data_IF_602210570480
#
_entry.id   IF_602210570480
#
_cell.length_a   1.000
_cell.length_b   1.000
_cell.length_c   1.000
_cell.angle_alpha   90.00
_cell.angle_beta   90.00
_cell.angle_gamma   90.00
#
_symmetry.space_group_name_H-M   'P 1'
#
loop_
_entity.id
_entity.type
_entity.pdbx_description
1 polymer ?
#
# COMPACT_ATOMS: atom_id res chain seq x y z
N UNK A 1 -21.00 25.49 2.29
CA UNK A 1 -21.04 26.10 1.08
C UNK A 1 -20.29 25.26 -0.15
N UNK A 2 -19.14 25.22 0.13
CA UNK A 2 -17.86 24.42 -0.58
C UNK A 2 -18.18 22.80 -1.08
N UNK A 3 -18.46 22.30 0.04
CA UNK A 3 -18.69 20.49 0.07
C UNK A 3 -20.07 20.49 -0.97
N UNK A 4 -20.95 21.66 -1.07
CA UNK A 4 -22.28 21.43 -1.92
C UNK A 4 -21.98 21.24 -3.40
N UNK A 5 -20.67 21.53 -3.83
CA UNK A 5 -20.19 21.83 -4.54
C UNK A 5 -19.18 20.30 -5.44
N UNK A 6 -19.48 18.97 -4.41
CA UNK A 6 -19.24 17.99 -4.33
C UNK A 6 -20.01 17.23 -4.61
N UNK A 7 -19.65 15.84 -5.74
CA UNK A 7 -21.32 15.06 -5.43
C UNK A 7 -21.23 14.07 -4.62
N UNK A 8 -22.02 13.42 -3.74
CA UNK A 8 -22.27 12.72 -2.59
C UNK A 8 -21.26 11.61 -2.89
N UNK A 9 -20.97 10.84 -3.67
CA UNK A 9 -20.58 9.85 -4.05
C UNK A 9 -18.24 10.32 -4.05
N UNK A 10 -18.41 11.17 -4.61
CA UNK A 10 -16.91 12.02 -4.62
C UNK A 10 -16.12 11.64 -3.05
N UNK A 11 -17.48 12.69 -2.59
CA UNK A 11 -17.34 12.60 -1.01
C UNK A 11 -16.85 11.75 0.05
N UNK A 12 -18.02 10.71 -0.69
CA UNK A 12 -18.07 9.58 0.50
C UNK A 12 -16.70 8.77 0.23
N UNK A 13 -16.32 8.58 -1.17
CA UNK A 13 -15.11 7.77 -1.28
C UNK A 13 -13.85 8.66 -1.13
N UNK A 14 -13.40 9.70 -1.06
CA UNK A 14 -12.37 10.59 -0.96
C UNK A 14 -12.18 10.64 1.02
N UNK A 15 -13.58 10.66 1.59
CA UNK A 15 -13.71 10.56 2.62
C UNK A 15 -12.90 9.37 3.37
N UNK A 16 -13.63 8.12 2.96
CA UNK A 16 -12.91 7.05 3.66
C UNK A 16 -11.70 6.50 2.87
N UNK A 17 -11.04 6.94 1.91
CA UNK A 17 -9.91 7.06 1.02
C UNK A 17 -9.03 7.05 2.25
N UNK A 18 -9.34 8.56 2.63
CA UNK A 18 -8.64 9.46 3.64
C UNK A 18 -8.21 8.75 5.14
N UNK A 19 -9.29 8.42 5.49
CA UNK A 19 -9.38 7.27 7.20
C UNK A 19 -8.65 6.23 6.81
N UNK A 20 -8.68 5.27 5.45
CA UNK A 20 -7.75 4.37 5.31
C UNK A 20 -6.41 4.84 5.12
N UNK A 21 -6.14 5.62 4.46
CA UNK A 21 -4.43 5.93 4.43
C UNK A 21 -4.08 6.91 5.44
N UNK A 22 -4.80 7.43 6.31
CA UNK A 22 -4.01 7.84 7.84
C UNK A 22 -3.79 7.27 8.81
N UNK A 23 -4.84 5.51 8.75
CA UNK A 23 -4.62 4.64 9.84
C UNK A 23 -2.92 4.07 9.26
N UNK A 24 -3.19 3.55 8.02
CA UNK A 24 -2.17 2.90 7.62
C UNK A 24 -0.99 3.61 7.53
N UNK A 25 -1.17 4.91 7.38
CA UNK A 25 0.72 6.08 7.97
C UNK A 25 0.92 5.96 9.28
N UNK A 26 -0.15 5.78 9.81
CA UNK A 26 -0.09 5.99 11.35
C UNK A 26 1.07 4.76 11.77
N UNK A 27 0.45 3.39 11.43
CA UNK A 27 1.21 2.05 11.36
C UNK A 27 2.27 2.06 10.59
N UNK A 28 2.69 2.34 9.20
CA UNK A 28 3.68 2.69 9.03
C UNK A 28 4.91 3.00 9.41
N UNK A 29 4.58 4.54 10.11
CA UNK A 29 5.44 5.71 10.67
C UNK A 29 5.60 5.11 11.74
N UNK A 30 4.59 3.80 12.64
CA UNK A 30 5.10 3.54 14.25
C UNK A 30 6.10 2.21 13.87
N UNK A 31 5.95 1.18 13.10
CA UNK A 31 7.08 0.92 12.49
C UNK A 31 8.36 1.22 12.17
N UNK A 32 8.42 2.41 11.46
CA UNK A 32 9.79 2.84 10.71
C UNK A 32 9.79 3.51 12.21
N UNK A 33 9.25 4.53 13.07
CA UNK A 33 9.67 4.98 14.49
C UNK A 33 10.07 3.70 15.54
N UNK A 34 9.77 2.87 15.50
CA UNK A 34 10.54 1.12 15.96
C UNK A 34 11.89 1.31 15.64
N UNK A 35 12.29 1.43 14.21
CA UNK A 35 13.55 1.56 14.22
C UNK A 35 14.60 2.26 14.81
N UNK A 36 14.54 3.29 14.92
CA UNK A 36 15.15 4.22 15.99
C UNK A 36 15.04 3.78 17.14
N UNK A 37 14.64 2.77 17.81
CA UNK A 37 14.94 1.73 19.22
C UNK A 37 15.49 0.67 19.05
N UNK A 38 15.33 0.24 17.92
CA UNK A 38 15.84 -1.47 17.69
C UNK A 38 16.88 -1.39 16.77
N UNK A 39 17.21 -0.75 16.01
CA UNK A 39 17.87 -0.13 15.00
C UNK A 39 18.18 -1.45 13.97
N UNK A 40 17.42 -2.48 13.58
CA UNK A 40 17.22 -3.40 12.38
C UNK A 40 16.51 -2.82 11.68
N UNK A 41 16.96 -2.75 9.95
CA UNK A 41 17.51 -2.34 8.87
C UNK A 41 15.46 -2.45 8.13
N UNK A 42 15.39 -3.73 8.81
CA UNK A 42 14.49 -4.38 7.94
C UNK A 42 12.94 -3.40 8.71
N UNK A 43 13.10 -2.77 9.97
CA UNK A 43 11.59 -2.26 10.53
C UNK A 43 11.09 -1.08 9.63
N UNK A 44 12.30 -0.42 9.11
CA UNK A 44 12.73 0.87 8.11
C UNK A 44 12.00 0.75 7.01
N UNK A 45 12.56 -0.78 6.50
CA UNK A 45 11.92 -0.87 4.86
C UNK A 45 10.84 -1.11 5.12
N UNK A 46 10.17 -2.10 5.95
CA UNK A 46 8.50 -2.52 6.01
C UNK A 46 8.33 -1.48 6.07
N UNK A 47 8.12 -0.54 6.80
CA UNK A 47 7.61 0.43 7.38
C UNK A 47 7.74 1.28 6.17
N UNK A 48 8.45 2.10 5.15
CA UNK A 48 8.62 2.64 4.15
C UNK A 48 7.34 1.87 2.89
N UNK A 49 7.86 0.43 2.84
CA UNK A 49 6.92 -0.62 2.21
C UNK A 49 5.75 -0.26 2.33
N UNK A 50 5.02 0.06 3.79
CA UNK A 50 3.59 -0.08 4.14
C UNK A 50 2.95 1.33 3.74
N UNK A 51 4.18 2.44 3.54
CA UNK A 51 3.70 4.11 3.28
C UNK A 51 3.63 3.96 2.27
N UNK A 52 4.45 3.65 1.44
CA UNK A 52 4.23 3.59 -0.05
C UNK A 52 3.60 3.13 -0.57
N UNK A 53 2.83 1.70 -0.09
CA UNK A 53 2.19 0.50 -0.86
C UNK A 53 0.62 1.46 -0.71
N UNK A 54 0.48 2.52 0.04
CA UNK A 54 -0.82 3.05 -0.13
C UNK A 54 -1.01 4.19 -1.08
N UNK A 55 -0.17 4.65 -1.60
CA UNK A 55 0.36 5.67 -2.76
C UNK A 55 -0.82 5.78 -3.76
N UNK A 56 -1.70 4.64 -4.07
CA UNK A 56 -2.99 4.51 -5.42
C UNK A 56 -4.05 5.40 -4.91
N UNK A 57 -4.13 5.52 -3.62
CA UNK A 57 -5.01 5.98 -2.84
C UNK A 57 -4.72 7.63 -2.59
N UNK A 58 -3.76 8.16 -2.77
CA UNK A 58 -2.76 9.45 -2.78
C UNK A 58 -3.30 10.62 -2.98
N UNK A 59 -4.03 10.35 -4.37
CA UNK A 59 -4.07 11.09 -5.08
C UNK A 59 -5.83 11.83 -5.11
N UNK A 60 -6.16 10.59 -5.11
CA UNK A 60 -7.74 11.40 -4.36
C UNK A 60 -7.88 12.28 -2.75
N UNK A 61 -6.94 12.06 -2.30
CA UNK A 61 -7.25 12.81 -1.19
C UNK A 61 -6.19 13.82 -1.18
N UNK A 62 -5.44 13.91 -1.93
CA UNK A 62 -4.39 15.27 -2.07
C UNK A 62 -5.29 16.05 -2.96
N UNK A 63 -6.07 15.58 -3.98
CA UNK A 63 -7.36 16.79 -4.77
C UNK A 63 -8.42 16.92 -3.72
N UNK A 64 -8.63 16.18 -3.28
CA UNK A 64 -9.88 16.50 -2.42
C UNK A 64 -9.10 17.64 -1.24
N UNK A 65 -8.05 17.66 -0.53
CA UNK A 65 -7.35 18.87 0.37
C UNK A 65 -7.01 19.84 -0.70
N UNK A 66 -6.52 19.47 -2.10
CA UNK A 66 -6.58 20.67 -2.71
C UNK A 66 -7.50 21.23 -2.83
N UNK A 67 -8.85 20.86 -3.44
CA UNK A 67 -10.27 21.38 -3.50
C UNK A 67 -10.64 21.99 -2.55
N UNK A 68 -10.28 21.55 -1.09
CA UNK A 68 -10.94 22.24 -0.01
C UNK A 68 -10.27 23.70 0.00
N UNK A 69 -8.95 24.19 -0.46
CA UNK A 69 -7.93 25.28 -0.05
C UNK A 69 -7.80 25.96 -1.31
N UNK A 70 -8.06 25.43 -2.48
CA UNK A 70 -8.03 26.22 -3.59
C UNK A 70 -8.92 26.04 -4.69
N UNK A 71 -9.74 25.64 -4.41
CA UNK A 71 -11.67 25.20 -5.14
C UNK A 71 -10.41 24.61 -6.59
N UNK A 72 -9.51 24.03 -6.54
CA UNK A 72 -9.21 23.09 -7.63
C UNK A 72 -8.72 21.68 -7.21
N UNK A 73 -9.03 20.88 -7.93
CA UNK A 73 -7.95 19.54 -7.49
C UNK A 73 -7.12 19.47 -7.93
N UNK A 74 -6.28 18.37 -8.14
CA UNK A 74 -4.53 18.31 -8.78
C UNK A 74 -5.07 18.75 -10.36
N UNK A 75 -3.94 18.81 -10.96
CA UNK A 75 -4.10 19.17 -12.11
C UNK A 75 -3.36 17.54 -12.33
N UNK A 76 -3.21 16.70 -13.72
CA UNK A 76 -3.42 15.49 -14.30
C UNK A 76 -1.93 15.11 -13.86
N UNK A 77 -1.34 16.10 -14.11
CA UNK A 77 0.49 15.65 -13.98
C UNK A 77 0.59 14.77 -12.47
N UNK A 78 0.35 16.38 -11.50
CA UNK A 78 0.46 16.15 -10.14
C UNK A 78 -0.19 14.79 -9.68
N UNK A 79 -1.56 14.80 -10.43
CA UNK A 79 -2.29 13.48 -9.77
C UNK A 79 -1.60 11.77 -9.92
N UNK A 80 -1.61 11.79 -11.43
CA UNK A 80 -1.10 10.55 -11.65
C UNK A 80 0.48 10.35 -11.58
N UNK A 81 1.28 11.36 -11.61
CA UNK A 81 2.36 11.18 -11.00
C UNK A 81 2.56 10.48 -8.78
N UNK A 82 1.91 10.82 -8.35
CA UNK A 82 1.33 10.95 -6.56
C UNK A 82 1.06 9.25 -6.66
N UNK A 83 0.07 8.97 -7.30
CA UNK A 83 -0.15 7.49 -7.43
C UNK A 83 0.24 6.61 -8.14
N UNK A 84 1.47 6.91 -8.56
CA UNK A 84 2.46 5.87 -9.28
C UNK A 84 4.06 6.07 -8.77
N UNK A 85 4.58 7.44 -8.24
CA UNK A 85 5.91 7.16 -8.17
C UNK A 85 6.65 6.73 -6.73
N UNK A 86 5.78 5.67 -6.38
CA UNK A 86 6.30 5.53 -4.72
C UNK A 86 5.80 4.20 -4.58
N UNK A 87 5.04 3.45 -5.69
CA UNK A 87 4.79 1.86 -5.77
C UNK A 87 6.16 1.20 -6.04
N UNK A 88 7.11 1.58 -6.98
CA UNK A 88 8.59 1.04 -7.07
C UNK A 88 9.32 1.30 -5.32
N UNK A 89 9.29 1.97 -4.92
CA UNK A 89 9.73 2.21 -3.62
C UNK A 89 9.46 1.19 -2.46
N UNK A 90 8.09 1.00 -2.45
CA UNK A 90 7.23 -0.08 -1.79
C UNK A 90 7.69 -1.65 -1.98
N UNK A 91 8.26 -1.64 -3.40
CA UNK A 91 8.45 -3.14 -3.77
C UNK A 91 9.76 -3.37 -3.36
N UNK A 92 10.68 -2.70 -3.85
CA UNK A 92 12.43 -2.49 -3.30
C UNK A 92 12.13 -2.74 -2.00
N UNK A 93 12.06 -1.88 -1.05
CA UNK A 93 11.56 -1.97 0.36
C UNK A 93 11.19 -2.75 0.92
N UNK A 94 10.31 -3.54 0.29
CA UNK A 94 9.59 -4.75 0.50
C UNK A 94 10.24 -5.96 0.72
N UNK A 95 10.91 -5.96 -0.45
CA UNK A 95 12.06 -7.29 -0.80
C UNK A 95 12.84 -7.33 -0.36
N UNK A 96 13.87 -6.00 -0.03
CA UNK A 96 14.99 -5.81 0.87
C UNK A 96 14.61 -6.78 2.39
N UNK A 97 13.43 -5.99 2.96
CA UNK A 97 13.46 -7.07 4.24
C UNK A 97 12.90 -8.69 4.27
N UNK A 98 12.13 -8.54 3.21
CA UNK A 98 11.71 -9.97 3.04
C UNK A 98 13.06 -10.81 2.72
N UNK A 99 14.12 -10.57 1.68
CA UNK A 99 15.30 -11.08 1.56
C UNK A 99 16.35 -10.84 2.65
N UNK A 100 16.26 -10.20 3.68
CA UNK A 100 17.17 -9.96 5.07
C UNK A 100 16.63 -10.96 5.73
N UNK A 101 15.45 -11.08 5.74
CA UNK A 101 14.86 -11.66 7.44
C UNK A 101 14.85 -13.35 7.08
N UNK A 102 14.69 -13.49 5.50
CA UNK A 102 14.37 -15.19 4.98
C UNK A 102 16.00 -15.48 4.80
N UNK A 103 16.85 -14.76 4.65
CA UNK A 103 18.46 -15.11 4.39
C UNK A 103 18.48 -15.60 2.83
N UNK A 104 18.02 -14.82 2.39
CA UNK A 104 17.75 -14.92 0.88
C UNK A 104 18.60 -15.13 -0.06
N UNK A 105 19.92 -16.24 -0.54
CA UNK A 105 21.56 -16.24 -0.92
C UNK A 105 21.32 -15.65 -1.97
N UNK A 106 20.66 -15.14 -2.99
CA UNK A 106 20.96 -14.29 -4.21
C UNK A 106 20.25 -12.79 -3.90
N UNK A 107 20.17 -12.28 -2.92
CA UNK A 107 19.30 -11.31 -1.94
C UNK A 107 20.00 -9.98 -3.31
N UNK A 108 21.18 -9.83 -2.93
CA UNK A 108 21.83 -8.19 -4.17
C UNK A 108 21.41 -8.66 -5.55
N UNK A 109 21.12 -9.84 -6.11
CA UNK A 109 21.03 -9.79 -7.25
C UNK A 109 19.85 -9.59 -7.81
N UNK A 110 19.05 -10.36 -6.87
CA UNK A 110 17.11 -9.79 -6.73
C UNK A 110 17.05 -8.45 -6.91
N UNK A 111 17.45 -7.48 -5.86
CA UNK A 111 17.57 -6.25 -5.60
C UNK A 111 18.00 -5.44 -6.79
N UNK A 112 19.10 -6.12 -7.72
CA UNK A 112 19.55 -5.20 -8.28
C UNK A 112 18.42 -5.05 -9.87
N UNK A 113 18.07 -6.18 -10.23
CA UNK A 113 17.10 -6.37 -10.75
C UNK A 113 15.99 -5.33 -10.70
N UNK A 114 15.59 -5.78 -9.19
CA UNK A 114 14.29 -5.24 -9.05
C UNK A 114 14.21 -3.53 -9.19
N UNK A 115 15.31 -2.86 -8.60
CA UNK A 115 15.79 -1.34 -8.57
C UNK A 115 16.15 -1.18 -10.14
N UNK A 116 16.70 -1.82 -10.76
CA UNK A 116 16.53 -1.43 -12.81
C UNK A 116 15.51 -1.02 -13.19
N UNK A 117 14.51 -2.50 -12.84
CA UNK A 117 13.16 -2.58 -13.34
C UNK A 117 12.01 -0.96 -13.03
N UNK A 118 12.22 -0.66 -11.31
CA UNK A 118 11.94 0.26 -11.28
C UNK A 118 11.99 1.63 -11.06
N UNK A 119 13.58 1.70 -11.86
CA UNK A 119 14.23 3.08 -12.18
C UNK A 119 13.10 3.35 -13.50
N UNK A 120 13.28 2.16 -14.23
CA UNK A 120 12.72 2.31 -16.19
C UNK A 120 11.24 2.86 -15.73
N UNK A 121 10.45 1.97 -14.98
CA UNK A 121 9.49 2.47 -14.82
C UNK A 121 8.94 3.82 -14.50
N UNK A 122 9.97 4.50 -13.00
CA UNK A 122 9.69 5.80 -12.94
C UNK A 122 10.28 7.06 -14.18
N UNK A 123 11.15 6.61 -14.35
CA UNK A 123 11.87 7.09 -16.01
C UNK A 123 10.74 7.42 -16.96
N UNK A 124 10.15 6.43 -17.61
CA UNK A 124 9.20 6.34 -18.29
C UNK A 124 7.73 6.80 -17.74
N UNK A 125 7.15 6.93 -16.57
CA UNK A 125 5.44 7.42 -16.29
C UNK A 125 6.25 8.78 -16.57
N UNK A 126 7.31 9.41 -15.68
CA UNK A 126 7.78 10.76 -15.70
C UNK A 126 7.62 11.26 -17.37
N UNK A 127 8.40 10.48 -18.28
CA UNK A 127 8.89 11.45 -19.46
C UNK A 127 7.02 10.76 -20.21
N UNK A 128 6.28 10.38 -19.92
CA UNK A 128 5.15 9.56 -21.12
C UNK A 128 4.18 11.22 -20.15
N UNK A 129 4.29 11.54 -19.30
CA UNK A 129 3.60 12.37 -18.19
C UNK A 129 4.10 13.86 -18.83
N UNK A 130 4.86 13.91 -18.95
CA UNK A 130 5.19 15.24 -19.70
C UNK A 130 5.55 15.11 -20.99
N UNK A 131 5.14 14.32 -22.02
CA UNK A 131 4.86 14.53 -23.24
C UNK A 131 3.11 14.37 -23.45
N UNK A 132 2.32 13.52 -22.73
CA UNK A 132 0.60 13.77 -22.56
C UNK A 132 0.21 12.88 -21.85
N UNK A 133 -0.06 13.07 -20.41
CA UNK A 133 -0.73 12.44 -19.05
C UNK A 133 -1.44 11.72 -19.67
N UNK A 134 -2.25 11.43 -20.86
CA UNK A 134 -3.63 10.33 -21.19
C UNK A 134 -2.57 8.81 -21.26
N UNK A 135 -1.09 9.36 -22.35
CA UNK A 135 -0.35 7.84 -22.23
C UNK A 135 -0.39 7.29 -20.64
N UNK A 136 -0.49 8.20 -19.54
CA UNK A 136 -0.50 7.20 -18.15
C UNK A 136 -1.63 7.00 -17.63
N UNK A 137 -2.42 8.01 -17.93
CA UNK A 137 -3.83 7.72 -17.30
C UNK A 137 -4.88 9.00 -18.03
N UNK A 138 -6.28 8.56 -17.60
CA UNK A 138 -7.31 9.79 -17.65
C UNK A 138 -7.93 9.51 -16.55
N UNK A 139 -8.15 10.95 -16.37
CA UNK A 139 -9.34 12.01 -14.81
C UNK A 139 -10.46 11.40 -15.51
N UNK A 140 -10.89 10.44 -14.67
CA UNK A 140 -12.53 10.17 -15.48
C UNK A 140 -13.29 10.83 -14.54
N UNK A 141 -13.74 11.06 -13.40
CA UNK A 141 -14.33 12.13 -12.84
C UNK A 141 -13.26 12.81 -11.37
N UNK A 142 -13.12 13.78 -11.20
CA UNK A 142 -12.22 14.84 -10.31
C UNK A 142 -11.34 14.17 -9.52
N UNK A 143 -11.64 13.10 -9.14
CA UNK A 143 -10.67 12.66 -8.04
C UNK A 143 -10.18 11.47 -8.53
N UNK A 144 -10.86 10.23 -9.86
CA UNK A 144 -10.59 9.07 -9.68
C UNK A 144 -9.98 9.09 -11.14
N UNK A 145 -8.78 8.09 -11.47
CA UNK A 145 -8.07 7.91 -12.55
C UNK A 145 -8.24 6.40 -12.99
N UNK A 146 -8.49 6.44 -14.66
CA UNK A 146 -8.32 4.89 -15.02
C UNK A 146 -7.35 4.92 -15.49
N UNK A 147 -6.30 4.17 -15.24
CA UNK A 147 -4.83 4.17 -15.61
C UNK A 147 -4.87 3.25 -16.74
N UNK A 148 -3.46 3.59 -17.93
CA UNK A 148 -3.16 2.79 -19.16
C UNK A 148 -2.80 1.32 -18.79
N UNK A 149 -2.88 1.06 -19.40
CA UNK A 149 -2.67 -1.24 -19.77
C UNK A 149 -1.57 -1.12 -18.47
N UNK A 150 -0.43 -0.61 -19.17
CA UNK A 150 1.34 -0.40 -19.07
C UNK A 150 1.10 -0.24 -17.26
N UNK A 151 0.78 0.42 -16.78
CA UNK A 151 0.56 1.41 -15.33
C UNK A 151 0.02 0.09 -14.38
N UNK A 152 -1.25 -0.71 -15.43
CA UNK A 152 -2.11 -2.09 -14.21
C UNK A 152 -1.15 -2.82 -13.73
N UNK A 153 -0.46 -3.43 -15.20
CA UNK A 153 0.78 -4.56 -15.15
C UNK A 153 1.62 -3.98 -14.43
N UNK A 154 2.03 -3.39 -14.26
CA UNK A 154 3.21 -2.96 -12.92
C UNK A 154 2.49 -3.17 -11.91
N UNK A 155 1.60 -2.65 -11.47
CA UNK A 155 0.88 -2.41 -10.31
C UNK A 155 0.41 -3.60 -10.06
N UNK A 156 0.00 -4.78 -10.94
CA UNK A 156 -0.62 -6.03 -10.57
C UNK A 156 0.98 -6.34 -9.99
N UNK A 157 1.83 -6.63 -10.97
CA UNK A 157 3.41 -7.48 -11.07
C UNK A 157 3.59 -7.00 -9.26
N UNK A 158 3.66 -5.80 -9.20
CA UNK A 158 4.06 -4.90 -7.73
C UNK A 158 3.40 -5.85 -6.26
N UNK A 159 1.58 -5.47 -6.72
CA UNK A 159 1.42 -6.15 -5.90
C UNK A 159 1.08 -7.76 -5.59
N UNK A 160 1.04 -8.52 -6.43
CA UNK A 160 1.75 -10.34 -6.67
C UNK A 160 2.93 -10.49 -6.08
N UNK A 161 3.89 -9.33 -6.37
CA UNK A 161 4.94 -9.45 -5.61
C UNK A 161 5.25 -9.52 -4.39
N UNK A 162 4.59 -8.32 -3.76
CA UNK A 162 4.53 -8.21 -2.04
C UNK A 162 3.71 -9.35 -1.51
N UNK A 163 2.48 -9.61 -1.87
CA UNK A 163 1.41 -11.09 -1.56
C UNK A 163 1.90 -12.21 -1.55
N UNK A 164 2.77 -12.52 -2.88
CA UNK A 164 3.26 -14.16 -3.12
C UNK A 164 4.82 -14.04 -1.91
N UNK A 165 5.08 -12.93 -1.83
CA UNK A 165 6.30 -13.25 -0.82
C UNK A 165 6.25 -13.02 0.49
N UNK A 166 4.75 -11.51 0.55
CA UNK A 166 4.44 -12.12 2.31
C UNK A 166 3.55 -13.13 2.48
N UNK A 167 3.14 -13.97 1.63
CA UNK A 167 2.56 -15.27 2.05
C UNK A 167 3.50 -16.34 2.47
N UNK A 168 4.51 -16.22 1.76
CA UNK A 168 5.95 -16.87 1.73
C UNK A 168 6.58 -16.68 3.47
N UNK A 169 6.71 -15.81 3.50
CA UNK A 169 7.51 -14.88 4.99
C UNK A 169 6.39 -15.31 6.41
N UNK A 170 4.92 -15.04 6.07
CA UNK A 170 3.94 -15.34 7.20
C UNK A 170 4.17 -16.78 7.52
N UNK A 171 4.23 -17.71 6.47
CA UNK A 171 4.34 -19.07 6.32
C UNK A 171 5.43 -19.85 7.11
N UNK A 172 6.55 -19.03 6.52
CA UNK A 172 8.08 -19.54 7.60
C UNK A 172 7.93 -19.29 9.03
N UNK A 173 6.77 -17.98 9.09
CA UNK A 173 6.78 -17.44 10.49
C UNK A 173 6.20 -18.21 11.48
N UNK A 174 5.15 -18.88 10.50
CA UNK A 174 3.75 -19.43 11.49
C UNK A 174 4.59 -21.34 11.87
N UNK A 175 5.91 -21.09 11.12
CA UNK A 175 6.32 -22.57 11.24
C UNK A 175 7.59 -22.75 12.64
N UNK A 176 7.63 -21.46 13.72
CA UNK A 176 8.50 -21.18 13.93
C UNK A 176 8.26 -21.61 15.64
N UNK A 177 9.39 -22.40 15.88
CA UNK A 177 9.14 -22.82 17.32
C UNK A 177 8.82 -21.72 18.54
N UNK A 178 9.51 -20.44 18.21
CA UNK A 178 8.97 -19.83 19.26
C UNK A 178 7.33 -19.19 18.89
N UNK A 179 6.44 -19.71 19.83
CA UNK A 179 4.89 -19.19 19.81
C UNK A 179 4.40 -17.70 19.55
N UNK A 180 5.22 -17.13 20.18
CA UNK A 180 4.58 -15.24 19.81
C UNK A 180 5.14 -14.91 18.29
N UNK A 181 6.25 -15.60 17.45
CA UNK A 181 6.63 -15.68 15.99
C UNK A 181 5.71 -16.58 15.12
N UNK A 182 5.32 -17.63 15.94
CA UNK A 182 4.31 -18.33 15.32
C UNK A 182 2.83 -17.85 15.02
N UNK A 183 2.39 -16.91 16.09
CA UNK A 183 1.16 -16.05 15.98
C UNK A 183 1.40 -14.54 15.06
N UNK A 184 2.64 -14.05 14.91
CA UNK A 184 2.51 -13.14 14.68
C UNK A 184 2.96 -13.19 13.02
N UNK A 185 3.44 -14.67 12.58
CA UNK A 185 3.13 -15.32 11.32
C UNK A 185 1.54 -15.19 10.67
N UNK A 186 0.44 -15.74 11.82
CA UNK A 186 -0.76 -15.50 11.50
C UNK A 186 -1.50 -14.13 11.30
N UNK A 187 -1.35 -13.32 12.10
CA UNK A 187 -1.55 -11.93 11.51
C UNK A 187 -0.59 -11.91 10.46
N UNK A 188 0.06 -11.25 10.01
CA UNK A 188 1.20 -10.75 8.79
C UNK A 188 0.17 -11.68 7.54
N UNK A 189 0.10 -13.06 7.88
CA UNK A 189 -1.30 -14.13 7.00
C UNK A 189 -2.25 -13.20 6.61
N UNK A 190 -2.81 -13.11 7.55
CA UNK A 190 -4.20 -12.65 7.70
C UNK A 190 -4.44 -11.23 6.98
N UNK A 191 -3.23 -10.21 6.99
CA UNK A 191 -3.04 -9.15 6.78
C UNK A 191 -2.48 -8.65 4.94
N UNK A 192 -1.82 -10.04 4.83
CA UNK A 192 -1.71 -10.10 2.80
C UNK A 192 -2.87 -10.44 2.43
N UNK A 193 -3.58 -11.61 2.96
CA UNK A 193 -4.99 -12.13 2.54
C UNK A 193 -6.19 -11.01 2.46
N UNK A 194 -6.15 -10.12 3.37
CA UNK A 194 -7.22 -8.83 3.39
C UNK A 194 -6.48 -8.17 2.53
N UNK A 195 -5.39 -7.52 2.42
CA UNK A 195 -5.03 -6.90 1.81
C UNK A 195 -4.67 -7.31 0.05
N UNK A 196 -4.67 -8.37 -0.59
CA UNK A 196 -5.12 -8.83 -1.71
C UNK A 196 -6.62 -8.57 -2.00
N UNK A 197 -7.23 -9.34 -1.45
CA UNK A 197 -9.08 -9.19 -1.53
C UNK A 197 -9.47 -7.58 -1.22
N UNK A 198 -8.97 -6.21 -0.79
CA UNK A 198 -9.41 -5.46 -0.45
C UNK A 198 -8.84 -4.66 -1.40
N UNK A 199 -7.41 -4.71 -2.21
CA UNK A 199 -6.85 -4.29 -3.35
C UNK A 199 -7.34 -4.67 -4.60
N UNK A 200 -7.76 -6.12 -4.90
CA UNK A 200 -8.64 -6.30 -6.16
C UNK A 200 -10.01 -6.34 -6.13
N UNK A 201 -11.00 -5.91 -5.27
CA UNK A 201 -12.14 -5.06 -5.37
C UNK A 201 -11.81 -3.70 -5.64
N UNK A 202 -11.07 -3.20 -4.97
CA UNK A 202 -10.75 -1.49 -5.27
C UNK A 202 -10.27 -1.38 -6.80
N UNK A 203 -9.48 -2.55 -7.41
CA UNK A 203 -9.15 -2.53 -8.75
C UNK A 203 -9.86 -2.86 -9.61
N UNK A 204 -11.15 -3.78 -9.09
CA UNK A 204 -11.81 -4.88 -10.52
C UNK A 204 -13.42 -4.19 -10.42
N UNK A 205 -13.66 -3.17 -9.40
CA UNK A 205 -15.08 -3.26 -8.93
C UNK A 205 -15.26 -1.63 -9.54
N UNK A 206 -15.13 -1.23 -10.55
CA UNK A 206 -15.19 0.13 -11.28
C UNK A 206 -16.98 0.48 -12.06
N UNK A 207 -17.44 1.42 -11.53
CA UNK A 207 -17.42 2.15 -10.34
C UNK A 207 -17.86 1.30 -9.54
N UNK A 208 -17.32 1.93 -7.82
CA UNK A 208 -18.19 1.00 -6.58
C UNK A 208 -19.42 1.90 -6.50
N UNK A 209 -20.22 0.88 -5.97
CA UNK A 209 -21.41 1.50 -4.95
C UNK A 209 -20.40 1.46 -4.09
N UNK A 210 -21.62 2.48 -3.28
CA UNK A 210 -21.72 2.48 -1.33
C UNK A 210 -21.40 1.27 -0.55
N UNK A 211 -21.51 0.30 -0.69
CA UNK A 211 -21.72 -1.07 0.07
C UNK A 211 -20.53 -1.48 0.21
N UNK A 212 -20.22 -1.92 -1.65
CA UNK A 212 -18.86 -2.51 -1.89
C UNK A 212 -17.20 -1.27 -1.26
N UNK A 213 -18.03 -0.18 -1.65
CA UNK A 213 -16.52 1.02 -0.98
C UNK A 213 -16.46 0.39 0.57
N UNK A 214 -17.50 0.61 1.03
CA UNK A 214 -17.57 0.17 2.84
C UNK A 214 -16.52 -1.02 3.09
N UNK A 215 -16.96 -2.43 2.09
CA UNK A 215 -16.79 -3.70 2.98
C UNK A 215 -15.00 -3.32 2.34
N UNK A 216 -14.37 -2.90 0.89
CA UNK A 216 -13.30 -2.45 0.77
C UNK A 216 -12.77 -1.73 2.15
N UNK A 217 -12.88 -0.78 2.43
CA UNK A 217 -12.09 -0.40 3.57
C UNK A 217 -11.87 -0.90 4.13
N UNK A 218 -13.36 -1.60 4.85
CA UNK A 218 -12.65 -2.59 5.99
C UNK A 218 -11.82 -3.34 6.30
N UNK A 219 -11.93 -4.04 4.92
CA UNK A 219 -11.01 -5.37 4.80
C UNK A 219 -9.65 -4.62 4.71
N UNK A 220 -9.24 -3.28 3.58
CA UNK A 220 -7.42 -2.85 3.90
C UNK A 220 -7.35 -2.13 5.44
N UNK A 221 -8.25 -1.55 5.74
CA UNK A 221 -7.96 -1.03 7.38
C UNK A 221 -7.38 -2.16 8.64
N UNK A 222 -8.79 -2.97 8.37
CA UNK A 222 -8.19 -4.51 9.17
C UNK A 222 -6.99 -5.66 8.66
N UNK A 223 -6.48 -5.65 7.53
CA UNK A 223 -5.29 -5.65 6.65
C UNK A 223 -4.20 -4.77 7.98
N UNK A 224 -4.17 -3.69 7.36
CA UNK A 224 -3.34 -2.55 8.20
C UNK A 224 -3.28 -3.21 10.08
N UNK A 225 -4.33 -3.18 10.25
CA UNK A 225 -4.11 -3.62 11.60
C UNK A 225 -4.03 -5.10 12.14
N UNK A 226 -4.14 -6.10 11.06
CA UNK A 226 -3.43 -7.37 11.17
C UNK A 226 -1.71 -6.95 10.86
N UNK A 227 -1.38 -6.06 10.07
CA UNK A 227 -0.23 -6.00 9.40
C UNK A 227 0.74 -5.62 10.79
N UNK A 228 -0.10 -4.57 11.26
CA UNK A 228 1.24 -3.97 12.62
C UNK A 228 1.56 -4.97 13.78
N UNK A 229 0.24 -5.99 13.94
CA UNK A 229 0.36 -7.03 15.28
C UNK A 229 0.93 -7.86 14.50
N UNK A 230 1.40 -8.34 13.60
CA UNK A 230 1.94 -9.42 12.52
C UNK A 230 3.86 -8.79 12.87
N UNK A 231 3.92 -7.18 13.21
CA UNK A 231 5.12 -6.64 13.65
C UNK A 231 5.34 -6.98 14.95
N UNK A 232 4.13 -5.78 15.57
CA UNK A 232 4.59 -5.63 17.01
C UNK A 232 3.55 -6.66 17.84
N UNK A 233 3.20 -7.69 17.88
CA UNK A 233 1.96 -8.57 18.68
C UNK A 233 2.27 -7.99 20.05
N UNK A 234 1.35 -6.82 21.49
CA UNK A 234 1.34 -6.80 22.44
C UNK A 234 1.50 -7.83 23.08
N UNK A 235 1.83 -8.13 24.57
CA UNK A 235 2.16 -9.19 25.27
C UNK A 235 0.72 -9.43 25.82
N UNK A 236 -0.53 -8.86 25.94
CA UNK A 236 -1.83 -8.72 26.52
C UNK A 236 -2.34 -9.72 25.48
N UNK A 237 -2.27 -8.97 23.88
CA UNK A 237 -2.78 -9.79 22.65
C UNK A 237 -2.17 -11.36 22.59
N UNK A 238 -0.63 -11.49 22.81
CA UNK A 238 -0.06 -13.05 22.84
C UNK A 238 -0.74 -13.42 23.82
N UNK A 239 -1.20 -13.15 25.04
CA UNK A 239 -1.33 -14.06 26.34
C UNK A 239 -2.45 -14.62 25.87
N UNK A 240 -3.80 -13.96 25.05
CA UNK A 240 -4.77 -14.31 24.81
C UNK A 240 -4.58 -16.01 23.62
N UNK A 241 -3.88 -15.95 23.01
CA UNK A 241 -3.52 -17.41 22.26
C UNK A 241 -2.18 -18.14 22.94
N UNK A 242 -1.54 -17.50 23.75
CA UNK A 242 -0.50 -18.10 24.53
C UNK A 242 -0.71 -19.45 25.55
N UNK A 243 -2.19 -19.22 26.22
CA UNK A 243 -2.74 -19.99 27.48
C UNK A 243 -3.71 -20.50 26.83
N UNK A 244 -3.41 -21.12 25.84
CA UNK A 244 -4.62 -22.67 25.08
C UNK A 244 -3.66 -23.51 25.43
#
# INVERSE_FOLDING_TARGET
>A
MILQQLSPEILRQSLTSLVMVVISLIIGIRILTKYFKVKQKTLLTVGIAWICLTTPWWGEILSLISFLFTRKPLDAFTFLLIVNIFIPVSVVSWIYSYCEILKVKREKLILIILIIISVIYDVLIIILLSIDTTLVGVISERFTARQADFVVIFQISALLTLVLTGFRFSYVSMKSDDKKTEIKGRFLFAAFLLFLIGAALDALIFPMDFITLVITRILLITSSICYYFGFFLPEKVASLFIKS
#
